data_IF_908867936371
#
_entry.id   IF_908867936371
#
_cell.length_a   1.000
_cell.length_b   1.000
_cell.length_c   1.000
_cell.angle_alpha   90.00
_cell.angle_beta   90.00
_cell.angle_gamma   90.00
#
_symmetry.space_group_name_H-M   'P 1'
#
loop_
_entity.id
_entity.type
_entity.pdbx_description
1 polymer ?
#
# COMPACT_ATOMS: atom_id res chain seq x y z
N UNK A 1 31.48 -3.17 -5.43
CA UNK A 1 30.04 -3.38 -5.04
C UNK A 1 29.73 -2.20 -5.43
N UNK A 2 28.33 -2.29 -6.07
CA UNK A 2 27.47 -1.23 -7.13
C UNK A 2 26.87 -0.39 -4.95
N UNK A 3 26.82 0.56 -5.44
CA UNK A 3 25.82 1.57 -4.63
C UNK A 3 24.64 1.25 -4.38
N UNK A 4 23.90 1.52 -2.76
CA UNK A 4 22.46 1.19 -3.14
C UNK A 4 21.97 2.74 -4.21
N UNK A 5 20.86 2.29 -4.46
CA UNK A 5 19.74 3.17 -5.21
C UNK A 5 19.57 4.31 -4.94
N UNK A 6 18.79 3.97 -3.42
CA UNK A 6 18.82 5.14 -2.17
C UNK A 6 19.68 5.13 -1.11
N UNK A 7 21.03 5.50 -0.96
CA UNK A 7 21.46 5.37 -0.27
C UNK A 7 20.60 6.08 1.28
N UNK A 8 20.87 5.22 2.36
CA UNK A 8 20.47 6.11 3.82
C UNK A 8 21.40 7.71 3.97
N UNK A 9 20.51 8.37 4.60
CA UNK A 9 20.53 9.42 4.18
C UNK A 9 22.22 9.60 5.53
N UNK A 10 23.13 10.45 4.91
CA UNK A 10 24.32 10.84 5.77
C UNK A 10 24.21 11.47 7.04
N UNK A 11 24.86 10.88 7.95
CA UNK A 11 24.58 11.50 9.28
C UNK A 11 25.83 12.00 9.20
N UNK A 12 25.82 13.75 9.44
CA UNK A 12 26.86 14.72 9.56
C UNK A 12 27.22 14.62 11.05
N UNK A 13 26.67 14.16 12.40
CA UNK A 13 27.15 14.28 13.32
C UNK A 13 26.74 12.96 14.13
N UNK A 14 27.32 12.67 15.56
CA UNK A 14 26.84 11.20 15.96
C UNK A 14 25.60 11.32 16.76
N UNK A 15 25.15 12.77 17.35
CA UNK A 15 24.19 13.39 17.92
C UNK A 15 22.63 14.17 16.68
N UNK A 16 23.06 13.90 15.62
CA UNK A 16 21.95 14.36 14.90
C UNK A 16 21.44 13.34 14.36
N UNK A 17 20.27 13.05 14.17
CA UNK A 17 19.29 11.64 13.28
C UNK A 17 19.55 12.88 12.00
N UNK A 18 19.96 12.11 10.32
CA UNK A 18 19.94 12.26 9.47
C UNK A 18 18.58 12.64 8.57
N UNK A 19 17.46 12.78 9.15
CA UNK A 19 16.01 12.76 8.66
C UNK A 19 15.55 13.79 9.94
N UNK A 20 16.19 14.37 10.97
CA UNK A 20 15.18 15.09 12.13
C UNK A 20 14.23 14.44 12.85
N UNK A 21 13.92 15.11 13.92
CA UNK A 21 13.69 14.57 15.15
C UNK A 21 12.99 13.78 14.88
N UNK A 22 12.62 12.30 15.11
CA UNK A 22 11.09 11.12 14.93
C UNK A 22 10.21 11.39 16.02
N UNK A 23 9.53 11.11 16.02
CA UNK A 23 8.37 10.55 16.95
C UNK A 23 8.74 9.56 17.47
N UNK A 24 8.36 9.29 18.91
CA UNK A 24 8.15 8.07 19.28
C UNK A 24 7.17 6.93 18.78
N UNK A 25 7.24 6.13 18.41
CA UNK A 25 6.04 4.66 18.51
C UNK A 25 5.21 4.65 19.46
N UNK A 26 3.79 4.44 19.36
CA UNK A 26 3.01 4.28 17.82
C UNK A 26 2.88 5.72 17.43
N UNK A 27 3.22 6.26 17.92
CA UNK A 27 2.58 8.35 17.19
C UNK A 27 3.39 8.56 16.07
N UNK A 28 4.60 7.85 15.42
CA UNK A 28 5.25 7.97 14.63
C UNK A 28 4.23 7.76 13.24
N UNK A 29 3.56 6.51 13.41
CA UNK A 29 2.79 6.35 12.39
C UNK A 29 1.80 7.60 11.60
N UNK A 30 1.21 8.03 11.98
CA UNK A 30 0.54 9.14 12.11
C UNK A 30 1.01 10.41 12.34
N UNK A 31 2.42 10.76 12.41
CA UNK A 31 2.59 11.95 12.76
C UNK A 31 3.53 12.02 11.15
N UNK A 32 3.67 13.82 10.60
CA UNK A 32 3.74 13.83 9.58
C UNK A 32 5.67 13.57 9.81
N UNK A 33 6.20 12.85 8.40
CA UNK A 33 7.66 12.38 8.60
C UNK A 33 8.58 13.97 7.71
N UNK A 34 9.86 13.67 8.85
CA UNK A 34 10.11 15.72 8.41
C UNK A 34 10.79 15.29 6.87
N UNK A 35 10.84 14.34 6.29
CA UNK A 35 11.01 14.77 4.98
C UNK A 35 10.37 15.35 4.17
N UNK A 36 8.85 15.22 4.29
CA UNK A 36 8.08 15.71 3.62
C UNK A 36 8.16 17.50 4.11
N UNK A 37 8.57 17.73 5.05
CA UNK A 37 8.25 19.13 5.73
C UNK A 37 9.90 20.40 4.16
N UNK A 38 10.73 18.94 4.06
CA UNK A 38 11.51 19.80 3.63
C UNK A 38 11.38 19.92 1.60
N UNK A 39 10.78 19.11 1.09
CA UNK A 39 10.58 19.45 -0.38
C UNK A 39 9.54 20.18 -0.94
N UNK A 40 10.15 21.11 -1.58
CA UNK A 40 9.57 22.45 -2.31
C UNK A 40 9.33 21.84 -3.78
N UNK A 41 9.53 20.42 -4.02
CA UNK A 41 8.93 19.99 -4.93
C UNK A 41 7.64 19.72 -5.53
N UNK A 42 7.05 20.48 -6.18
CA UNK A 42 6.07 19.68 -7.41
C UNK A 42 4.92 18.88 -6.86
N UNK A 43 4.31 19.01 -6.15
CA UNK A 43 2.88 18.26 -5.61
C UNK A 43 2.63 18.21 -4.33
N UNK A 44 3.89 18.12 -3.36
CA UNK A 44 3.19 17.35 -2.16
C UNK A 44 3.29 18.91 -1.01
N UNK A 45 1.89 18.66 -0.85
CA UNK A 45 1.21 19.48 0.27
C UNK A 45 1.25 18.83 1.18
N UNK A 46 1.13 19.11 2.65
CA UNK A 46 0.58 19.01 3.79
C UNK A 46 -0.77 18.58 3.98
N UNK A 47 -1.48 19.15 3.00
CA UNK A 47 -2.81 18.81 2.48
C UNK A 47 -3.39 17.31 2.32
N UNK A 48 -2.51 17.17 1.13
CA UNK A 48 -2.46 15.85 0.25
C UNK A 48 -2.23 14.96 1.07
N UNK A 49 -1.48 14.82 1.87
CA UNK A 49 -1.05 13.79 3.42
C UNK A 49 -2.03 13.64 3.97
N UNK A 50 -2.96 14.34 4.44
CA UNK A 50 -3.59 14.16 5.75
C UNK A 50 -5.21 13.81 5.00
N UNK A 51 -5.34 14.28 3.50
CA UNK A 51 -6.73 13.89 3.11
C UNK A 51 -6.46 12.35 2.27
N UNK A 52 -5.42 11.79 2.33
CA UNK A 52 -4.98 10.36 1.97
C UNK A 52 -4.79 9.84 3.48
N UNK A 53 -4.40 10.43 4.26
CA UNK A 53 -4.67 9.66 5.49
C UNK A 53 -6.21 9.17 6.06
N UNK A 54 -7.08 10.36 5.85
CA UNK A 54 -8.32 10.09 5.68
C UNK A 54 -8.94 9.23 4.90
N UNK A 55 -8.90 9.33 3.53
CA UNK A 55 -9.48 8.66 2.78
C UNK A 55 -9.01 6.62 3.40
N UNK A 56 -7.49 6.42 3.38
CA UNK A 56 -7.32 5.06 3.78
C UNK A 56 -7.73 4.70 4.64
N UNK A 57 -8.29 5.34 6.41
CA UNK A 57 -9.48 5.01 6.96
C UNK A 57 -10.23 4.55 6.84
N UNK A 58 -10.83 5.44 5.99
CA UNK A 58 -12.21 5.34 5.03
C UNK A 58 -12.29 3.92 4.71
N UNK A 59 -11.65 3.16 3.77
CA UNK A 59 -11.52 2.28 2.75
C UNK A 59 -11.20 1.13 3.41
N UNK A 60 -10.10 1.56 4.95
CA UNK A 60 -10.12 0.06 5.38
C UNK A 60 -11.20 0.04 6.03
N UNK A 61 -11.90 0.55 7.13
CA UNK A 61 -13.10 0.36 7.36
C UNK A 61 -14.09 0.06 6.56
N UNK A 62 -14.20 0.19 5.19
CA UNK A 62 -15.23 -0.51 4.13
C UNK A 62 -14.42 -2.24 4.28
N UNK A 63 -13.08 -2.29 3.97
CA UNK A 63 -12.45 -3.72 3.89
C UNK A 63 -12.58 -4.36 4.95
N UNK A 64 -12.69 -4.04 6.49
CA UNK A 64 -13.15 -4.54 7.43
C UNK A 64 -14.97 -5.35 7.71
N UNK A 65 -15.30 -4.69 7.22
CA UNK A 65 -16.75 -4.83 7.27
C UNK A 65 -17.08 -5.84 6.03
N UNK A 66 -16.44 -5.99 5.10
CA UNK A 66 -16.98 -6.82 3.53
C UNK A 66 -15.84 -7.66 3.86
N UNK A 67 -14.47 -7.67 4.79
CA UNK A 67 -13.63 -9.11 5.23
C UNK A 67 -13.88 -9.54 6.23
N UNK A 68 -14.96 -9.70 7.08
CA UNK A 68 -15.02 -10.28 8.45
C UNK A 68 -13.77 -11.03 9.19
N UNK A 69 -13.49 -11.72 8.28
CA UNK A 69 -11.84 -12.80 8.92
C UNK A 69 -11.01 -12.11 9.29
N UNK A 70 -10.91 -10.08 8.72
CA UNK A 70 -9.98 -9.47 9.16
C UNK A 70 -10.19 -8.84 10.72
N UNK A 71 -11.30 -8.90 11.06
CA UNK A 71 -11.82 -8.79 12.40
C UNK A 71 -11.80 -9.31 13.58
N UNK A 72 -11.54 -10.85 12.82
CA UNK A 72 -11.87 -11.79 13.99
C UNK A 72 -10.19 -12.78 13.87
N UNK A 73 -9.20 -11.94 13.00
CA UNK A 73 -7.64 -12.26 12.92
C UNK A 73 -7.12 -13.56 12.39
N UNK A 74 -8.34 -13.92 11.12
CA UNK A 74 -7.88 -15.10 10.05
C UNK A 74 -7.08 -14.28 9.50
N UNK A 75 -6.57 -13.06 9.03
CA UNK A 75 -5.52 -12.82 8.26
C UNK A 75 -3.92 -12.38 9.64
N UNK A 76 -2.98 -12.64 9.18
CA UNK A 76 -1.86 -12.49 9.56
C UNK A 76 -0.45 -11.64 9.18
N UNK A 77 -0.38 -12.06 7.29
CA UNK A 77 0.17 -11.34 6.80
C UNK A 77 -0.46 -10.33 5.49
N UNK A 78 -0.33 -9.38 5.18
CA UNK A 78 -0.96 -9.00 4.03
C UNK A 78 0.14 -7.86 3.38
N UNK A 79 0.27 -7.87 2.18
CA UNK A 79 1.09 -7.14 1.45
C UNK A 79 0.57 -5.97 0.82
N UNK A 80 1.09 -4.50 0.67
CA UNK A 80 0.67 -3.60 0.20
C UNK A 80 1.33 -3.20 -1.31
N UNK A 81 0.98 -3.65 -2.13
CA UNK A 81 1.50 -4.03 -3.56
C UNK A 81 1.21 -2.31 -4.32
N UNK A 82 1.57 -1.28 -3.51
CA UNK A 82 1.20 0.18 -4.08
C UNK A 82 1.23 1.27 -2.64
N UNK A 83 1.93 0.96 -1.92
CA UNK A 83 2.04 1.56 -0.77
C UNK A 83 2.07 3.02 -0.22
N UNK A 84 2.53 3.94 -1.75
CA UNK A 84 2.48 5.10 -1.83
C UNK A 84 3.56 5.87 -0.37
N UNK A 85 2.89 6.73 0.81
CA UNK A 85 3.32 6.43 1.95
C UNK A 85 3.01 5.67 3.10
N UNK A 86 2.59 4.51 2.64
CA UNK A 86 2.24 3.91 3.90
C UNK A 86 0.92 3.93 5.09
N UNK A 87 0.38 4.68 4.21
CA UNK A 87 -0.64 4.69 4.51
C UNK A 87 -1.98 3.70 4.67
N UNK A 88 -1.91 3.12 3.81
CA UNK A 88 -3.19 1.29 4.32
C UNK A 88 -2.46 0.94 5.56
N UNK A 89 -0.99 0.47 5.43
CA UNK A 89 -0.56 -0.38 6.57
C UNK A 89 -1.03 0.53 8.07
N UNK A 90 -0.63 1.78 7.94
CA UNK A 90 -0.73 3.22 8.70
C UNK A 90 -2.85 2.92 9.52
N UNK A 91 -3.39 2.71 8.53
CA UNK A 91 -4.98 2.15 8.97
C UNK A 91 -5.41 1.35 9.18
N UNK A 92 -4.12 0.03 8.85
CA UNK A 92 -4.17 -1.19 9.13
C UNK A 92 -4.05 -1.64 10.94
N UNK A 93 -3.45 -0.16 11.49
CA UNK A 93 -2.95 -0.84 12.42
C UNK A 93 -3.83 -1.29 13.40
N UNK A 94 -5.30 -1.07 13.74
CA UNK A 94 -6.17 -1.51 14.58
C UNK A 94 -6.53 -3.36 14.16
N UNK A 95 -5.95 -3.86 13.73
CA UNK A 95 -6.05 -5.59 13.01
C UNK A 95 -4.34 -5.71 13.72
N UNK A 96 -4.77 -7.26 14.19
CA UNK A 96 -3.08 -8.09 14.73
C UNK A 96 -2.32 -8.07 12.80
N UNK A 97 -2.27 -7.34 12.02
CA UNK A 97 -1.46 -8.07 10.77
C UNK A 97 -0.24 -7.37 10.64
N UNK A 98 0.56 -8.12 10.68
CA UNK A 98 1.91 -7.39 9.68
C UNK A 98 1.75 -7.28 8.16
N UNK A 99 2.24 -5.69 8.45
CA UNK A 99 1.88 -5.18 6.33
C UNK A 99 3.32 -5.32 5.94
N UNK A 100 4.00 -5.81 4.80
CA UNK A 100 4.80 -5.67 3.90
C UNK A 100 4.75 -4.36 2.92
N UNK A 101 5.20 -3.46 3.16
CA UNK A 101 4.83 -2.27 1.92
C UNK A 101 5.79 -2.55 0.58
N UNK A 102 5.04 -2.36 -0.84
CA UNK A 102 5.74 -2.74 -1.74
C UNK A 102 5.49 -1.06 -2.68
N UNK A 103 6.65 -0.54 -2.86
CA UNK A 103 6.70 0.66 -3.81
C UNK A 103 6.96 0.16 -5.13
N UNK A 104 6.41 0.59 -5.96
CA UNK A 104 6.90 0.40 -7.26
C UNK A 104 8.15 1.19 -8.16
N UNK A 105 9.14 0.49 -8.49
CA UNK A 105 10.37 1.36 -8.62
C UNK A 105 10.30 2.72 -9.63
N UNK A 106 9.31 2.66 -10.59
CA UNK A 106 9.90 3.77 -11.20
C UNK A 106 8.75 5.30 -10.51
N UNK A 107 8.63 4.53 -9.33
CA UNK A 107 8.00 5.55 -8.05
C UNK A 107 8.83 7.35 -8.07
N UNK A 108 8.53 8.25 -8.48
CA UNK A 108 9.68 9.24 -8.70
C UNK A 108 9.91 9.80 -7.60
N UNK A 109 9.13 9.31 -6.43
CA UNK A 109 9.30 9.89 -5.31
C UNK A 109 9.85 9.00 -4.24
N UNK A 110 10.54 9.61 -3.13
CA UNK A 110 11.53 9.02 -1.66
C UNK A 110 10.61 8.04 -0.80
N UNK A 111 8.72 7.55 -1.80
CA UNK A 111 7.98 6.76 -0.80
C UNK A 111 8.66 5.75 0.34
N UNK A 112 9.64 5.12 -0.31
CA UNK A 112 10.21 4.50 0.65
C UNK A 112 11.22 4.95 2.56
N UNK A 113 11.67 5.71 1.86
CA UNK A 113 12.18 6.85 2.97
C UNK A 113 11.36 7.13 3.51
N UNK A 114 9.82 7.86 3.50
CA UNK A 114 8.67 8.30 4.22
C UNK A 114 7.92 6.85 5.10
N UNK A 115 8.32 5.78 4.41
CA UNK A 115 7.83 4.21 4.75
C UNK A 115 8.39 4.25 5.97
N UNK A 116 10.03 4.21 6.30
CA UNK A 116 10.92 3.96 7.37
C UNK A 116 11.19 4.94 8.12
N UNK A 117 10.52 5.80 8.00
CA UNK A 117 10.35 7.54 9.18
C UNK A 117 9.22 7.31 10.13
N UNK A 118 7.97 6.45 9.26
CA UNK A 118 6.59 6.15 10.00
C UNK A 118 7.17 4.79 10.84
N UNK A 119 8.36 4.26 10.32
CA UNK A 119 8.84 2.96 11.29
C UNK A 119 7.98 1.59 10.56
N UNK A 120 7.34 1.57 9.68
CA UNK A 120 6.74 0.41 8.70
C UNK A 120 8.06 -0.21 8.05
N UNK A 121 8.07 -1.22 7.39
CA UNK A 121 8.82 -2.15 6.48
C UNK A 121 8.23 -2.12 5.26
N UNK A 122 9.38 -2.23 4.24
CA UNK A 122 9.35 -2.04 2.81
C UNK A 122 10.00 -2.43 1.71
N UNK A 123 10.12 -2.43 0.45
CA UNK A 123 10.92 -2.75 -0.35
C UNK A 123 10.76 -1.85 -1.44
N UNK A 124 11.01 -1.49 -2.50
CA UNK A 124 11.16 -1.62 -3.58
C UNK A 124 10.61 -2.46 -4.59
N UNK A 125 10.03 -2.48 -5.61
CA UNK A 125 9.63 -3.86 -6.70
C UNK A 125 9.79 -2.94 -8.37
N UNK A 126 10.86 -4.02 -9.05
CA UNK A 126 9.94 -3.45 -10.62
C UNK A 126 9.37 -4.86 -11.16
N UNK A 127 8.15 -3.64 -11.47
CA UNK A 127 7.14 -4.28 -12.47
C UNK A 127 7.03 -4.44 -13.76
N UNK A 128 7.23 -5.31 -14.38
CA UNK A 128 7.16 -4.89 -15.67
C UNK A 128 5.67 -5.08 -16.43
N UNK A 129 5.21 -6.26 -16.18
CA UNK A 129 3.40 -6.02 -16.41
C UNK A 129 2.56 -6.89 -15.53
N UNK A 130 1.24 -6.34 -15.47
CA UNK A 130 -0.05 -6.57 -14.95
C UNK A 130 0.05 -8.08 -14.73
N UNK A 131 0.62 -8.60 -16.12
CA UNK A 131 0.24 -10.01 -15.79
C UNK A 131 1.03 -10.79 -15.02
N UNK A 132 2.43 -10.40 -14.64
CA UNK A 132 3.34 -11.10 -13.91
C UNK A 132 3.18 -10.49 -12.41
N UNK A 133 2.42 -9.30 -11.97
CA UNK A 133 1.92 -9.27 -10.71
C UNK A 133 0.67 -10.16 -10.64
N UNK A 134 0.02 -10.26 -11.41
CA UNK A 134 -1.26 -11.10 -11.11
C UNK A 134 -0.86 -12.84 -11.18
N UNK A 135 0.61 -13.18 -11.68
CA UNK A 135 0.77 -14.56 -11.42
C UNK A 135 1.55 -14.96 -10.28
N UNK A 136 2.58 -13.63 -9.61
CA UNK A 136 3.31 -13.43 -8.76
C UNK A 136 2.02 -13.91 -7.37
N UNK A 137 1.01 -12.97 -7.75
CA UNK A 137 -0.23 -12.53 -6.45
C UNK A 137 -0.62 -14.47 -6.45
N UNK A 138 -1.32 -14.82 -7.09
CA UNK A 138 -1.72 -16.17 -7.87
C UNK A 138 -1.07 -17.69 -6.67
N UNK A 139 0.44 -17.36 -7.16
CA UNK A 139 1.46 -18.11 -6.80
C UNK A 139 1.39 -18.07 -5.54
N UNK A 140 1.87 -16.60 -4.40
CA UNK A 140 2.18 -16.96 -3.37
C UNK A 140 0.98 -17.25 -2.69
N UNK A 141 -0.53 -17.01 -3.09
CA UNK A 141 -1.66 -16.70 -1.96
C UNK A 141 -1.90 -17.84 -1.31
N UNK A 142 -2.03 -18.43 -0.53
CA UNK A 142 -2.51 -19.54 0.57
C UNK A 142 -3.85 -19.74 0.23
N UNK A 143 -4.04 -20.97 0.92
CA UNK A 143 -5.94 -21.35 1.13
C UNK A 143 -6.28 -20.23 2.73
N UNK A 144 -7.46 -20.33 1.80
CA UNK A 144 -8.27 -19.15 2.79
C UNK A 144 -7.76 -17.52 2.62
N UNK A 145 -6.68 -17.56 1.60
CA UNK A 145 -6.21 -16.13 1.07
C UNK A 145 -7.18 -15.21 0.38
N UNK A 146 -7.03 -13.66 0.89
CA UNK A 146 -7.78 -13.15 -0.15
C UNK A 146 -6.70 -11.86 -0.48
N UNK A 147 -7.24 -11.71 -2.32
CA UNK A 147 -6.76 -10.54 -2.60
C UNK A 147 -7.62 -9.62 -3.22
N UNK A 148 -7.34 -8.48 -2.52
CA UNK A 148 -8.15 -7.08 -3.15
C UNK A 148 -6.99 -6.19 -4.03
N UNK A 149 -8.01 -5.87 -5.10
CA UNK A 149 -7.41 -5.51 -6.43
C UNK A 149 -8.23 -3.80 -6.27
N UNK A 150 -7.84 -2.84 -6.46
CA UNK A 150 -8.69 -1.48 -6.58
C UNK A 150 -8.42 -0.85 -7.47
N UNK A 151 -8.90 -0.33 -9.12
CA UNK A 151 -8.25 0.44 -9.08
C UNK A 151 -9.47 1.04 -10.26
N UNK A 152 -8.75 1.88 -11.77
CA UNK A 152 -9.79 2.25 -12.51
C UNK A 152 -9.74 0.88 -13.08
N UNK A 153 -11.54 1.40 -13.65
CA UNK A 153 -12.22 0.41 -14.66
C UNK A 153 -11.23 -0.39 -15.25
N UNK A 154 -10.78 -0.03 -16.39
CA UNK A 154 -10.35 -0.18 -17.53
C UNK A 154 -8.95 -1.30 -16.93
N UNK A 155 -8.54 -0.73 -16.07
CA UNK A 155 -7.33 -1.99 -15.54
C UNK A 155 -8.07 -3.00 -15.10
N UNK A 156 -9.06 -2.89 -14.11
CA UNK A 156 -9.53 -3.74 -13.49
C UNK A 156 -10.45 -4.72 -14.67
N UNK A 157 -10.91 -4.55 -15.68
CA UNK A 157 -11.16 -5.16 -16.92
C UNK A 157 -10.25 -6.28 -17.31
N UNK A 158 -8.81 -5.31 -17.57
CA UNK A 158 -7.84 -6.33 -18.13
C UNK A 158 -7.58 -7.51 -17.23
N UNK A 159 -7.17 -6.99 -15.83
CA UNK A 159 -7.33 -7.77 -14.97
C UNK A 159 -7.80 -8.96 -14.63
N UNK A 160 -9.73 -8.69 -15.01
CA UNK A 160 -10.40 -9.68 -15.10
C UNK A 160 -10.12 -10.69 -16.31
N UNK A 161 -9.93 -9.92 -17.35
CA UNK A 161 -9.37 -10.70 -18.92
C UNK A 161 -8.06 -11.86 -18.45
N UNK A 162 -7.44 -11.20 -17.54
CA UNK A 162 -6.07 -12.35 -17.30
C UNK A 162 -6.36 -13.60 -16.57
N UNK A 163 -7.03 -13.19 -15.19
CA UNK A 163 -7.70 -13.75 -14.42
C UNK A 163 -8.56 -15.19 -15.03
N UNK A 164 -9.30 -14.56 -15.54
CA UNK A 164 -10.52 -15.51 -16.50
C UNK A 164 -9.82 -16.86 -17.32
N UNK A 165 -8.87 -16.05 -18.05
CA UNK A 165 -7.46 -16.78 -18.19
C UNK A 165 -6.75 -17.94 -17.70
N UNK A 166 -6.81 -17.53 -16.44
CA UNK A 166 -5.77 -18.50 -15.78
C UNK A 166 -6.81 -19.23 -14.79
N UNK A 167 -8.09 -18.91 -15.51
CA UNK A 167 -9.13 -19.74 -14.59
C UNK A 167 -9.25 -19.95 -12.75
N UNK A 168 -8.63 -18.48 -12.47
CA UNK A 168 -8.44 -18.17 -11.36
C UNK A 168 -10.02 -17.84 -10.52
N UNK A 169 -10.93 -18.71 -10.32
CA UNK A 169 -11.79 -18.45 -9.83
C UNK A 169 -12.19 -17.61 -8.56
N UNK A 170 -13.39 -17.12 -8.53
CA UNK A 170 -14.09 -16.63 -7.63
C UNK A 170 -13.71 -15.05 -7.62
N UNK A 171 -13.38 -14.24 -8.75
CA UNK A 171 -13.20 -13.07 -8.49
C UNK A 171 -14.48 -12.02 -8.74
N UNK A 172 -15.05 -11.10 -7.73
CA UNK A 172 -16.23 -10.35 -7.91
C UNK A 172 -15.53 -8.96 -7.60
N UNK A 173 -17.01 -8.44 -8.60
CA UNK A 173 -16.53 -7.15 -8.90
C UNK A 173 -17.55 -6.24 -7.82
N UNK A 174 -17.38 -5.39 -7.35
CA UNK A 174 -17.75 -3.94 -6.57
C UNK A 174 -17.63 -2.74 -7.04
N UNK A 175 -18.25 -2.24 -7.01
CA UNK A 175 -18.61 -0.50 -7.28
C UNK A 175 -17.77 0.28 -6.33
N UNK A 176 -17.18 1.00 -6.60
CA UNK A 176 -16.77 1.79 -5.27
C UNK A 176 -17.34 2.86 -4.94
N UNK A 177 -18.58 3.33 -4.43
CA UNK A 177 -18.88 4.68 -4.60
C UNK A 177 -18.58 5.35 -3.79
N UNK A 178 -17.18 5.51 -3.05
CA UNK A 178 -16.53 6.74 -2.67
C UNK A 178 -15.91 7.93 -3.22
N UNK A 179 -16.86 7.69 -4.80
CA UNK A 179 -16.13 9.34 -5.50
C UNK A 179 -17.46 9.27 -6.17
N UNK A 180 -17.88 10.99 -6.11
CA UNK A 180 -19.06 11.90 -6.88
C UNK A 180 -18.25 12.46 -7.85
N UNK A 181 -17.80 11.77 -8.91
CA UNK A 181 -17.21 12.25 -9.72
C UNK A 181 -16.17 11.02 -10.89
N UNK A 182 -17.14 11.08 -12.01
CA UNK A 182 -16.20 10.66 -13.90
C UNK A 182 -15.40 9.59 -13.47
N UNK A 183 -14.28 8.92 -12.72
CA UNK A 183 -14.00 8.24 -12.86
C UNK A 183 -14.33 6.54 -11.60
N UNK A 184 -15.03 5.56 -12.03
CA UNK A 184 -15.16 5.10 -11.91
C UNK A 184 -14.11 3.69 -11.16
N UNK A 185 -13.45 4.17 -9.90
CA UNK A 185 -12.80 2.82 -9.32
C UNK A 185 -13.66 1.70 -9.04
N UNK A 186 -13.27 0.77 -9.76
CA UNK A 186 -13.53 -1.08 -8.98
C UNK A 186 -12.70 -1.68 -7.90
N UNK A 187 -13.48 -2.19 -7.39
CA UNK A 187 -12.51 -3.42 -6.69
C UNK A 187 -13.12 -4.86 -6.91
N UNK A 188 -11.92 -5.12 -7.13
CA UNK A 188 -11.75 -6.87 -7.51
C UNK A 188 -11.55 -7.48 -6.28
N UNK A 189 -12.48 -8.76 -6.07
CA UNK A 189 -11.68 -9.50 -4.87
C UNK A 189 -11.61 -11.11 -5.36
N UNK A 190 -10.76 -11.78 -4.80
CA UNK A 190 -10.86 -12.92 -4.90
C UNK A 190 -10.32 -13.26 -3.35
N UNK A 191 -11.33 -14.59 -3.22
CA UNK A 191 -11.28 -15.42 -1.99
C UNK A 191 -10.66 -16.88 -2.87
N UNK A 192 -9.62 -17.44 -2.20
CA UNK A 192 -9.06 -18.49 -2.66
C UNK A 192 -9.54 -19.56 -1.52
N UNK A 193 -10.73 -20.11 -1.84
CA UNK A 193 -10.82 -21.62 -1.10
C UNK A 193 -11.00 -22.97 -1.03
N UNK A 194 -10.07 -22.64 -1.91
CA UNK A 194 -9.22 -24.22 -2.43
C UNK A 194 -8.14 -24.45 -1.84
#
# INVERSE_FOLDING_TARGET
>A
MTPCIFPLQKVKDINKTSSGVLEKWPMRLNALPPRIKNENDNGFTLKVYNEDNKIWKKRVSYYGAMLKSLSYGGYRNVMDMNAGFGRFAAAMRKYQVWVMNVVPFDAKSNNLGIIYERGLIGTYMDWCDITDIILEMHRILRREGTVIIRDFKDIILKVKEITDRMIWEGGTLVKDDDHNGSSQEMIMIFNNTN
#
